data_IF_247841157345
#
_entry.id   IF_247841157345
#
_cell.length_a   1.000
_cell.length_b   1.000
_cell.length_c   1.000
_cell.angle_alpha   90.00
_cell.angle_beta   90.00
_cell.angle_gamma   90.00
#
_symmetry.space_group_name_H-M   'P 1'
#
loop_
_entity.id
_entity.type
_entity.pdbx_description
1 polymer ?
#
# COMPACT_ATOMS: atom_id res chain seq x y z
N UNK A 1 18.49 3.20 19.49
CA UNK A 1 18.61 2.18 18.64
C UNK A 1 17.36 2.55 17.78
N UNK A 2 17.60 3.09 16.39
CA UNK A 2 16.63 3.55 15.12
C UNK A 2 16.06 2.44 14.41
N UNK A 3 15.12 2.22 13.97
CA UNK A 3 14.35 1.23 13.37
C UNK A 3 15.27 0.98 12.04
N UNK A 4 15.90 2.59 11.71
CA UNK A 4 17.06 2.67 10.09
C UNK A 4 18.35 2.13 10.70
N UNK A 5 18.88 1.91 11.83
CA UNK A 5 19.84 1.42 12.19
C UNK A 5 20.20 0.00 11.94
N UNK A 6 18.48 -1.15 12.60
CA UNK A 6 18.81 -2.54 11.75
C UNK A 6 18.70 -2.53 10.88
N UNK A 7 18.60 -1.82 9.36
CA UNK A 7 19.67 -2.14 8.20
C UNK A 7 20.93 -2.06 8.02
N UNK A 8 21.46 -1.08 8.89
CA UNK A 8 22.78 -0.65 8.57
C UNK A 8 23.64 -2.90 9.78
N UNK A 9 23.21 -2.94 10.81
CA UNK A 9 23.63 -3.80 11.14
C UNK A 9 23.30 -5.12 11.35
N UNK A 10 22.20 -5.20 10.46
CA UNK A 10 21.54 -6.52 9.89
C UNK A 10 21.42 -6.95 8.55
N UNK A 11 21.14 -7.77 7.52
CA UNK A 11 20.42 -8.03 6.45
C UNK A 11 18.95 -8.28 6.14
N UNK A 12 18.63 -7.37 6.38
CA UNK A 12 16.86 -7.00 6.37
C UNK A 12 17.08 -5.60 5.49
N UNK A 13 15.77 -5.55 5.02
CA UNK A 13 15.33 -4.25 4.77
C UNK A 13 13.97 -3.41 5.50
N UNK A 14 14.45 -2.05 5.72
CA UNK A 14 13.40 -1.30 5.89
C UNK A 14 12.83 -0.20 5.05
N UNK A 15 11.52 -0.67 5.00
CA UNK A 15 10.09 0.00 4.17
C UNK A 15 9.90 1.10 5.09
N UNK A 16 9.85 2.41 4.67
CA UNK A 16 8.82 3.54 5.09
C UNK A 16 7.75 4.07 3.82
N UNK A 17 6.71 4.14 4.68
CA UNK A 17 5.62 3.87 4.04
C UNK A 17 5.08 5.33 4.42
N UNK A 18 4.81 6.23 2.93
CA UNK A 18 3.77 7.76 3.52
C UNK A 18 2.54 7.74 3.89
N UNK A 19 2.31 8.14 4.83
CA UNK A 19 1.09 8.27 5.63
C UNK A 19 0.06 8.67 4.50
N UNK A 20 -0.86 7.83 4.47
CA UNK A 20 -2.25 7.96 4.23
C UNK A 20 -3.25 8.65 4.53
N UNK A 21 -4.33 9.71 3.97
CA UNK A 21 -5.27 10.15 4.91
C UNK A 21 -6.15 9.48 4.54
N UNK A 22 -5.89 8.31 5.93
CA UNK A 22 -7.26 7.41 6.32
C UNK A 22 -7.06 6.92 7.42
N UNK A 23 -8.50 6.88 8.29
CA UNK A 23 -8.64 6.86 9.54
C UNK A 23 -7.89 7.80 10.19
N UNK A 24 -7.19 7.45 11.10
CA UNK A 24 -6.29 8.17 12.37
C UNK A 24 -4.93 8.64 11.20
N UNK A 25 -4.70 8.83 10.02
CA UNK A 25 -3.66 9.37 8.67
C UNK A 25 -4.31 10.72 8.81
N UNK A 26 -5.66 11.08 9.03
CA UNK A 26 -5.82 12.20 8.90
C UNK A 26 -5.29 13.33 9.87
N UNK A 27 -5.11 12.44 11.29
CA UNK A 27 -4.88 13.34 12.42
C UNK A 27 -3.25 13.69 12.14
N UNK A 28 -2.36 13.51 11.42
CA UNK A 28 -1.12 13.39 11.39
C UNK A 28 -0.17 14.00 10.35
N UNK A 29 0.76 14.82 10.71
CA UNK A 29 1.92 15.47 10.16
C UNK A 29 2.47 14.31 9.02
N UNK A 30 2.41 14.49 7.97
CA UNK A 30 3.10 13.25 7.16
C UNK A 30 4.59 14.04 6.69
N UNK A 31 5.52 13.47 6.48
CA UNK A 31 7.02 13.65 6.33
C UNK A 31 6.80 12.72 4.67
N UNK A 32 7.55 13.59 3.72
CA UNK A 32 7.44 12.81 2.61
C UNK A 32 8.28 12.13 2.38
N UNK A 33 8.50 10.95 1.67
CA UNK A 33 9.86 10.47 1.23
C UNK A 33 10.98 10.96 0.91
N UNK A 34 10.94 12.03 0.25
CA UNK A 34 12.17 12.63 -0.12
C UNK A 34 12.32 14.02 0.88
N UNK A 35 11.59 14.40 1.51
CA UNK A 35 12.07 15.16 2.84
C UNK A 35 13.38 13.70 3.64
N UNK A 36 12.77 12.58 3.58
CA UNK A 36 13.21 11.41 4.39
C UNK A 36 14.52 10.95 3.59
N UNK A 37 14.32 11.01 2.56
CA UNK A 37 15.41 10.61 1.73
C UNK A 37 16.93 11.48 1.93
N UNK A 38 16.53 12.75 2.21
CA UNK A 38 17.28 14.07 1.89
C UNK A 38 17.88 13.84 3.59
N UNK A 39 17.05 13.45 4.68
CA UNK A 39 17.25 13.37 5.72
C UNK A 39 18.65 11.86 5.91
N UNK A 40 17.74 10.68 4.93
CA UNK A 40 19.15 9.87 5.80
C UNK A 40 20.31 10.32 4.62
N UNK A 41 20.27 10.68 3.28
CA UNK A 41 21.66 10.83 2.80
C UNK A 41 22.88 11.96 4.13
N UNK A 42 21.90 12.99 4.66
CA UNK A 42 23.04 13.77 5.12
C UNK A 42 23.24 12.89 6.32
N UNK A 43 22.89 11.85 7.27
CA UNK A 43 23.59 10.64 8.34
C UNK A 43 24.13 10.17 7.44
N UNK A 44 23.99 9.00 6.74
CA UNK A 44 24.55 8.25 5.85
C UNK A 44 25.16 8.27 4.97
N UNK A 45 24.87 9.20 3.97
CA UNK A 45 26.06 9.26 2.62
C UNK A 45 24.88 8.97 1.37
N UNK A 46 25.17 8.73 0.38
CA UNK A 46 24.68 8.71 -0.77
C UNK A 46 23.44 7.07 -0.95
N UNK A 47 22.25 7.05 -1.16
CA UNK A 47 21.21 6.50 -1.42
C UNK A 47 21.55 5.79 -3.08
N UNK A 48 21.72 4.65 -3.31
CA UNK A 48 22.05 4.50 -5.09
C UNK A 48 20.77 3.43 -5.07
N UNK A 49 19.87 3.48 -6.06
CA UNK A 49 18.55 2.82 -6.24
C UNK A 49 19.40 1.57 -6.35
N UNK A 50 18.38 0.49 -5.59
CA UNK A 50 18.79 -1.07 -6.41
C UNK A 50 17.35 -1.61 -6.93
N UNK A 51 17.69 -1.79 -8.09
CA UNK A 51 16.65 -2.10 -9.12
C UNK A 51 16.57 -3.70 -9.16
N UNK A 52 17.56 -4.22 -7.71
CA UNK A 52 16.89 -6.00 -7.75
C UNK A 52 15.30 -5.71 -7.36
N UNK A 53 14.78 -7.28 -7.96
CA UNK A 53 13.32 -7.54 -7.53
C UNK A 53 13.12 -7.99 -6.03
N UNK A 54 12.21 -6.93 -5.62
CA UNK A 54 11.73 -7.71 -3.94
C UNK A 54 10.72 -7.81 -3.76
N UNK A 55 10.24 -8.64 -4.62
CA UNK A 55 8.44 -9.31 -5.14
C UNK A 55 7.86 -7.99 -5.82
N UNK A 56 6.45 -8.15 -5.77
CA UNK A 56 5.55 -7.38 -6.24
C UNK A 56 5.11 -6.53 -5.54
N UNK A 57 5.79 -5.71 -4.57
CA UNK A 57 5.35 -4.27 -4.08
C UNK A 57 5.98 -3.17 -4.82
N UNK A 58 5.06 -1.67 -4.48
CA UNK A 58 5.63 -0.65 -5.11
C UNK A 58 6.89 0.06 -4.22
N UNK A 59 7.51 -0.71 -3.95
CA UNK A 59 8.69 -0.27 -3.12
C UNK A 59 9.70 0.22 -3.95
N UNK A 60 10.16 0.90 -4.11
CA UNK A 60 11.65 1.19 -4.43
C UNK A 60 12.84 1.34 -3.38
N UNK A 61 13.49 0.36 -3.97
CA UNK A 61 14.89 0.08 -2.84
C UNK A 61 16.11 0.63 -3.19
N UNK A 62 16.51 1.25 -1.86
CA UNK A 62 18.37 2.11 -2.35
C UNK A 62 19.53 1.01 -1.24
N UNK A 63 19.98 1.02 -2.05
CA UNK A 63 21.44 0.69 -1.10
C UNK A 63 22.23 1.66 0.00
N UNK A 64 22.61 1.72 1.35
CA UNK A 64 24.03 2.95 1.70
C UNK A 64 24.71 2.04 1.97
N UNK A 65 26.12 2.63 1.75
CA UNK A 65 27.20 2.25 1.89
C UNK A 65 27.82 1.68 3.32
N UNK A 66 28.33 0.49 3.55
CA UNK A 66 28.29 0.04 5.05
C UNK A 66 27.26 -0.47 5.50
N UNK A 67 26.02 -0.89 5.04
CA UNK A 67 24.58 -1.02 5.46
C UNK A 67 24.67 -2.74 4.44
N UNK A 68 23.51 -3.70 5.58
CA UNK A 68 24.28 -4.84 5.29
C UNK A 68 22.82 -5.45 4.68
N UNK A 69 21.97 -4.16 4.68
CA UNK A 69 20.34 -4.37 4.40
C UNK A 69 19.87 -3.40 3.24
N UNK A 70 18.95 -2.85 3.13
CA UNK A 70 18.19 -1.97 1.84
C UNK A 70 17.29 -1.18 2.85
N UNK A 71 17.13 0.01 2.46
CA UNK A 71 15.97 1.26 2.38
C UNK A 71 15.12 1.21 1.20
N UNK A 72 13.32 0.94 1.56
CA UNK A 72 12.84 0.78 0.40
C UNK A 72 11.91 2.27 1.16
N UNK A 73 10.99 2.76 0.15
CA UNK A 73 9.98 3.50 -0.07
C UNK A 73 8.83 3.08 -0.87
N UNK A 74 7.85 3.42 -0.17
CA UNK A 74 6.56 3.24 -0.68
C UNK A 74 5.51 4.82 -0.53
N UNK A 75 5.83 5.19 -2.27
CA UNK A 75 5.73 6.81 -2.30
C UNK A 75 4.30 7.34 -2.57
N UNK A 76 3.27 6.48 -1.35
CA UNK A 76 1.57 6.64 -1.29
C UNK A 76 0.82 7.70 -1.67
N UNK A 77 1.31 9.06 -1.38
CA UNK A 77 1.26 10.34 -1.71
C UNK A 77 1.59 10.91 -2.91
N UNK A 78 2.96 11.03 -3.14
CA UNK A 78 3.69 11.98 -3.79
C UNK A 78 4.34 11.45 -5.00
N UNK A 79 4.16 9.79 -4.93
CA UNK A 79 4.75 8.98 -6.19
C UNK A 79 3.78 8.07 -6.79
N UNK A 80 2.31 8.21 -7.02
CA UNK A 80 1.64 8.05 -7.77
C UNK A 80 1.38 6.91 -8.41
N UNK A 81 2.29 5.41 -7.70
CA UNK A 81 2.02 3.94 -8.63
C UNK A 81 0.73 3.44 -9.21
N UNK A 82 -0.38 4.55 -8.84
CA UNK A 82 -1.75 3.97 -9.12
C UNK A 82 -2.26 3.06 -10.47
N UNK A 83 -0.74 3.38 -11.77
CA UNK A 83 -1.26 2.94 -12.98
C UNK A 83 -0.64 1.62 -13.00
N UNK A 84 0.20 1.53 -11.87
CA UNK A 84 1.00 -0.34 -11.89
C UNK A 84 0.56 -0.70 -10.74
N UNK A 85 -0.85 -0.06 -10.10
CA UNK A 85 -1.35 -0.75 -8.84
C UNK A 85 -2.07 -1.97 -9.82
N UNK A 86 -1.95 -3.39 -8.95
CA UNK A 86 -2.53 -4.36 -9.46
C UNK A 86 -3.07 -4.86 -8.07
N UNK A 87 -3.40 -4.06 -7.42
CA UNK A 87 -3.63 -4.46 -5.86
C UNK A 87 -5.33 -4.65 -5.45
N UNK A 88 -6.31 -5.90 -5.24
CA UNK A 88 -7.64 -5.67 -4.40
C UNK A 88 -7.05 -6.20 -3.12
N UNK A 89 -7.97 -5.71 -2.17
CA UNK A 89 -7.76 -6.34 -0.79
C UNK A 89 -8.94 -7.12 -0.30
N UNK A 90 -9.25 -8.01 0.58
CA UNK A 90 -10.60 -8.15 0.94
C UNK A 90 -10.41 -6.99 2.17
N UNK A 91 -11.21 -7.05 3.34
CA UNK A 91 -11.78 -6.28 4.15
C UNK A 91 -12.08 -7.72 5.72
N UNK A 92 -12.15 -7.45 6.78
CA UNK A 92 -11.58 -8.08 7.43
C UNK A 92 -13.78 -8.82 7.84
N UNK A 93 -14.61 -7.81 7.22
CA UNK A 93 -16.13 -8.27 6.87
C UNK A 93 -16.09 -9.21 5.50
N UNK A 94 -14.97 -9.59 4.94
CA UNK A 94 -15.20 -10.45 3.74
C UNK A 94 -15.60 -9.35 2.72
N UNK A 95 -15.69 -8.60 2.66
CA UNK A 95 -15.93 -7.26 1.39
C UNK A 95 -14.26 -7.36 0.48
N UNK A 96 -14.83 -7.32 -0.95
CA UNK A 96 -13.77 -6.80 -1.70
C UNK A 96 -13.33 -5.42 -2.01
N UNK A 97 -12.33 -4.48 -1.68
CA UNK A 97 -11.59 -2.91 -2.63
C UNK A 97 -10.96 -2.67 -3.25
N UNK A 98 -11.28 -2.79 -4.06
CA UNK A 98 -10.22 -2.42 -5.23
C UNK A 98 -8.96 -1.30 -4.76
N UNK A 99 -9.59 -0.67 -3.93
CA UNK A 99 -8.64 0.66 -3.20
C UNK A 99 -9.20 1.07 -2.26
N UNK A 100 -7.56 1.95 -1.21
CA UNK A 100 -7.88 2.32 -0.08
C UNK A 100 -8.77 3.48 0.11
N UNK A 101 -8.57 4.82 -1.15
CA UNK A 101 -9.51 5.99 -0.99
C UNK A 101 -10.17 5.79 -1.28
N UNK A 102 -11.22 5.15 -1.68
CA UNK A 102 -12.84 5.28 -1.98
C UNK A 102 -13.58 3.82 -0.90
N UNK A 103 -14.51 4.08 -0.50
CA UNK A 103 -15.21 2.87 0.15
C UNK A 103 -16.13 1.96 -0.66
N UNK A 104 -15.79 2.27 -2.13
CA UNK A 104 -16.43 1.34 -2.66
C UNK A 104 -16.01 0.16 -2.49
N UNK A 105 -16.90 -0.99 -2.50
CA UNK A 105 -16.64 -2.58 -2.04
C UNK A 105 -17.58 -3.55 -2.43
N UNK A 106 -17.35 -4.69 -2.79
CA UNK A 106 -18.19 -5.67 -3.32
C UNK A 106 -18.26 -7.20 -2.20
N UNK A 107 -19.18 -7.21 -1.32
CA UNK A 107 -19.97 -8.42 -0.64
C UNK A 107 -19.16 -10.08 -1.63
N UNK A 108 -18.18 -10.11 -0.95
CA UNK A 108 -17.86 -11.73 -1.02
C UNK A 108 -18.49 -12.76 -0.56
N UNK A 109 -18.86 -12.15 0.84
CA UNK A 109 -19.01 -13.34 2.00
C UNK A 109 -19.97 -14.07 1.36
N UNK A 110 -20.95 -13.38 1.34
CA UNK A 110 -22.64 -14.19 0.71
C UNK A 110 -22.20 -14.90 -0.54
N UNK A 111 -21.71 -15.07 -1.61
CA UNK A 111 -20.93 -16.14 -2.34
C UNK A 111 -20.48 -16.91 -2.17
N UNK A 112 -19.38 -16.96 -1.50
CA UNK A 112 -18.68 -17.85 -0.20
C UNK A 112 -19.76 -18.97 0.23
N UNK A 113 -20.57 -18.80 1.00
CA UNK A 113 -21.71 -19.44 1.60
C UNK A 113 -22.88 -19.99 0.83
N UNK A 114 -22.78 -19.76 -0.56
CA UNK A 114 -23.48 -20.67 -1.47
C UNK A 114 -23.70 -22.14 -1.31
N UNK A 115 -24.36 -22.74 -1.03
CA UNK A 115 -24.43 -24.40 -1.42
C UNK A 115 -24.09 -24.72 -2.58
N UNK A 116 -24.89 -24.40 -3.30
CA UNK A 116 -24.02 -24.83 -4.79
C UNK A 116 -22.91 -24.64 -5.35
N UNK A 117 -22.12 -25.35 -6.01
CA UNK A 117 -20.17 -25.14 -5.63
C UNK A 117 -20.16 -24.12 -7.33
N UNK A 118 -21.43 -24.51 -8.54
CA UNK A 118 -21.21 -24.05 -9.99
C UNK A 118 -22.00 -22.48 -9.97
N UNK A 119 -22.49 -22.28 -9.05
CA UNK A 119 -22.99 -21.02 -8.60
C UNK A 119 -22.61 -20.04 -7.74
N UNK A 120 -22.09 -20.96 -6.99
CA UNK A 120 -21.19 -19.77 -5.80
C UNK A 120 -19.67 -19.97 -6.67
N UNK A 121 -18.86 -20.88 -7.76
CA UNK A 121 -18.05 -20.16 -8.40
C UNK A 121 -18.41 -19.37 -9.47
N UNK A 122 -19.76 -19.41 -10.08
CA UNK A 122 -20.27 -18.12 -11.09
C UNK A 122 -20.18 -16.88 -10.65
N UNK A 123 -20.69 -16.67 -9.32
CA UNK A 123 -20.71 -15.28 -8.36
C UNK A 123 -19.48 -15.13 -7.95
N UNK A 124 -18.48 -15.90 -7.55
CA UNK A 124 -17.58 -15.69 -6.97
C UNK A 124 -16.62 -14.57 -7.80
N UNK A 125 -16.84 -15.43 -9.26
CA UNK A 125 -15.64 -14.86 -10.54
C UNK A 125 -16.61 -13.54 -10.71
N UNK A 126 -18.21 -13.47 -10.95
CA UNK A 126 -18.70 -11.95 -11.37
C UNK A 126 -18.44 -11.17 -10.24
N UNK A 127 -18.38 -11.17 -9.06
CA UNK A 127 -17.60 -10.25 -8.06
C UNK A 127 -16.04 -9.78 -8.06
N UNK A 128 -15.28 -10.92 -8.44
CA UNK A 128 -14.23 -10.06 -8.65
C UNK A 128 -13.89 -9.49 -9.73
N UNK A 129 -14.32 -9.69 -11.31
CA UNK A 129 -14.66 -9.06 -12.37
C UNK A 129 -15.29 -7.59 -12.16
N UNK A 130 -16.19 -7.36 -11.53
CA UNK A 130 -16.72 -6.18 -11.08
C UNK A 130 -15.42 -5.42 -10.30
N UNK A 131 -15.22 -6.11 -9.35
CA UNK A 131 -14.12 -5.08 -8.55
C UNK A 131 -12.92 -4.69 -9.42
N UNK A 132 -12.50 -5.31 -10.59
CA UNK A 132 -11.09 -5.24 -11.27
C UNK A 132 -11.72 -3.92 -12.25
N UNK A 133 -12.91 -4.07 -12.99
CA UNK A 133 -13.39 -3.27 -13.51
C UNK A 133 -13.52 -1.74 -13.14
N UNK A 134 -14.27 -1.93 -11.92
CA UNK A 134 -14.44 -0.42 -11.17
C UNK A 134 -12.82 -0.06 -10.70
N UNK A 135 -12.18 -0.87 -10.54
CA UNK A 135 -11.03 -0.35 -9.52
C UNK A 135 -10.53 1.37 -10.69
N UNK A 136 -10.58 2.28 -9.42
CA UNK A 136 -10.50 3.37 -10.43
C UNK A 136 -8.89 4.03 -10.64
N UNK A 137 -8.54 4.67 -11.68
CA UNK A 137 -7.43 4.82 -12.25
C UNK A 137 -6.53 5.56 -11.44
N UNK A 138 -6.77 6.56 -10.57
CA UNK A 138 -5.98 7.07 -9.13
C UNK A 138 -6.52 7.34 -8.45
N UNK A 139 -6.29 7.26 -7.14
CA UNK A 139 -6.22 8.16 -5.70
C UNK A 139 -6.39 9.20 -5.94
N UNK A 140 -7.33 9.76 -4.76
CA UNK A 140 -7.72 11.59 -4.56
C UNK A 140 -6.95 12.03 -3.45
N UNK A 141 -5.98 11.44 -2.89
CA UNK A 141 -5.24 11.70 -1.50
C UNK A 141 -4.99 13.02 -1.09
N UNK A 142 -4.77 14.19 -2.43
CA UNK A 142 -4.47 14.97 -2.87
C UNK A 142 -5.29 16.02 -2.01
N UNK A 143 -6.93 15.72 -2.29
CA UNK A 143 -8.25 16.66 -1.95
C UNK A 143 -8.95 15.36 -1.02
N UNK A 144 -8.63 15.67 0.25
CA UNK A 144 -9.15 14.95 1.59
C UNK A 144 -10.65 14.35 1.22
N UNK A 145 -11.35 16.20 0.28
CA UNK A 145 -12.56 15.93 0.61
C UNK A 145 -13.10 15.07 -0.18
N UNK A 146 -12.81 14.33 -1.32
CA UNK A 146 -12.76 13.36 -2.12
C UNK A 146 -12.39 11.85 -1.75
N UNK A 147 -11.50 11.66 -0.95
CA UNK A 147 -11.50 10.20 0.30
C UNK A 147 -12.48 10.15 0.62
N UNK A 148 -13.68 9.03 0.31
CA UNK A 148 -14.69 8.41 0.76
C UNK A 148 -14.46 7.53 2.05
N UNK A 149 -12.94 6.66 2.14
CA UNK A 149 -12.82 5.57 2.99
C UNK A 149 -13.27 5.95 4.30
N UNK A 150 -13.49 5.91 5.47
CA UNK A 150 -14.17 6.39 6.49
C UNK A 150 -13.39 4.92 7.67
N UNK A 151 -13.19 3.92 7.35
CA UNK A 151 -12.87 3.09 8.35
C UNK A 151 -11.14 2.93 8.04
N UNK A 152 -10.72 2.57 9.29
CA UNK A 152 -9.37 2.56 9.52
C UNK A 152 -8.44 1.76 8.93
N UNK A 153 -7.61 1.49 8.97
CA UNK A 153 -6.51 0.88 7.90
C UNK A 153 -6.45 -0.67 8.14
N UNK A 154 -6.49 -0.80 9.42
CA UNK A 154 -7.04 -2.39 10.19
C UNK A 154 -7.83 -2.68 9.78
N UNK A 155 -9.12 -2.37 9.51
CA UNK A 155 -10.63 -2.94 9.03
C UNK A 155 -10.66 -3.07 7.29
N UNK A 156 -10.06 -2.42 6.60
CA UNK A 156 -9.81 -2.30 5.19
C UNK A 156 -8.58 -3.29 4.57
N UNK A 157 -8.03 -4.05 5.34
CA UNK A 157 -7.36 -5.01 4.84
C UNK A 157 -6.07 -4.09 3.67
N UNK A 158 -5.31 -3.18 5.33
CA UNK A 158 -3.88 -2.68 5.29
C UNK A 158 -3.40 -2.72 6.19
#
# INVERSE_FOLDING_TARGET
MCIRDRAKEYPLDVRFIEMMPIGYGNMSESISNEELKETIRKYYGNLTEDFRVYGNGPAVYYSIEGFQGNVGFISAMHGKFCNLCNRIRMTSTGDLKPCLCYEQRWALKPALRMENPEKRREEIQNILRKSIENKPQMHCFEDTRQVTESHPMGQIGG
#
